data_IF_210173127603
#
_entry.id   IF_210173127603
#
_cell.length_a   1.000
_cell.length_b   1.000
_cell.length_c   1.000
_cell.angle_alpha   90.00
_cell.angle_beta   90.00
_cell.angle_gamma   90.00
#
_symmetry.space_group_name_H-M   'P 1'
#
loop_
_entity.id
_entity.type
_entity.pdbx_description
1 polymer ?
#
# COMPACT_ATOMS: atom_id res chain seq x y z
N UNK A 1 -8.77 7.49 5.46
CA UNK A 1 -9.06 8.45 5.08
C UNK A 1 -8.55 9.16 6.69
N UNK A 2 -7.56 10.16 6.64
CA UNK A 2 -7.07 10.59 7.98
C UNK A 2 -7.37 12.01 7.60
N UNK A 3 -8.40 12.89 7.97
CA UNK A 3 -8.64 13.89 8.06
C UNK A 3 -9.43 14.07 9.28
N UNK A 4 -9.12 15.05 10.48
CA UNK A 4 -9.62 14.89 11.41
C UNK A 4 -10.86 16.65 10.91
N UNK A 5 -11.92 16.70 11.71
CA UNK A 5 -13.04 17.55 11.62
C UNK A 5 -12.24 18.55 11.98
N UNK A 6 -10.99 19.26 12.70
CA UNK A 6 -10.21 19.90 12.87
C UNK A 6 -9.53 20.41 12.16
N UNK A 7 -9.11 19.48 10.81
CA UNK A 7 -8.06 20.14 9.69
C UNK A 7 -8.28 20.80 9.26
N UNK A 8 -7.57 22.33 9.46
CA UNK A 8 -7.94 23.53 8.29
C UNK A 8 -7.84 22.69 7.02
N UNK A 9 -8.89 22.76 6.48
CA UNK A 9 -8.76 22.74 4.64
C UNK A 9 -7.51 24.07 4.16
N UNK A 10 -6.66 23.42 3.44
CA UNK A 10 -5.42 24.18 2.55
C UNK A 10 -5.85 23.63 1.53
N UNK A 11 -5.49 24.77 -0.14
CA UNK A 11 -5.70 24.23 -1.22
C UNK A 11 -5.21 23.49 -1.83
N UNK A 12 -4.60 23.05 -3.00
CA UNK A 12 -3.74 22.47 -3.69
C UNK A 12 -2.59 23.22 -3.92
N UNK A 13 -2.40 24.35 -4.04
CA UNK A 13 -1.71 25.15 -5.01
C UNK A 13 -1.02 25.66 -3.60
N UNK A 14 -1.58 25.75 -2.68
CA UNK A 14 -1.09 26.40 -1.55
C UNK A 14 -0.15 24.98 -0.64
N UNK A 15 -1.03 24.34 -0.47
CA UNK A 15 0.18 22.97 -0.11
C UNK A 15 1.57 22.40 -0.98
N UNK A 16 1.46 22.53 -2.57
CA UNK A 16 2.57 22.43 -3.13
C UNK A 16 3.71 23.57 -3.20
N UNK A 17 3.46 24.74 -2.57
CA UNK A 17 3.97 25.99 -2.52
C UNK A 17 4.58 25.79 -0.93
N UNK A 18 3.91 25.05 0.22
CA UNK A 18 4.78 25.12 1.51
C UNK A 18 5.56 23.93 1.84
N UNK A 19 5.54 22.45 0.44
CA UNK A 19 6.17 21.26 0.92
C UNK A 19 6.82 21.63 -0.26
N UNK A 20 8.33 21.12 -0.06
CA UNK A 20 9.54 21.23 -0.89
C UNK A 20 9.43 19.66 -1.16
N UNK A 21 9.83 19.69 -2.57
CA UNK A 21 9.82 18.45 -3.45
C UNK A 21 11.07 17.17 -3.03
N UNK A 22 10.36 16.31 -2.57
CA UNK A 22 11.38 15.13 -2.30
C UNK A 22 12.05 14.35 -3.71
N UNK A 23 13.49 14.28 -3.92
CA UNK A 23 13.57 13.70 -4.71
C UNK A 23 13.49 12.01 -4.53
N UNK A 24 13.65 11.10 -5.27
CA UNK A 24 13.64 9.74 -5.11
C UNK A 24 12.37 9.41 -5.55
N UNK A 25 12.13 7.99 -5.04
CA UNK A 25 10.67 7.09 -4.99
C UNK A 25 9.96 7.51 -3.87
N UNK A 26 8.54 7.54 -3.90
CA UNK A 26 7.65 7.45 -3.53
C UNK A 26 7.49 6.44 -2.44
N UNK A 27 7.94 5.55 -3.27
CA UNK A 27 7.74 4.44 -2.56
C UNK A 27 8.37 4.22 -0.82
N UNK A 28 9.38 4.57 -0.73
CA UNK A 28 10.00 4.72 0.85
C UNK A 28 9.24 5.18 2.10
N UNK A 29 8.93 6.36 1.78
CA UNK A 29 7.88 7.06 2.77
C UNK A 29 6.73 6.24 3.13
N UNK A 30 6.39 5.26 1.82
CA UNK A 30 5.14 4.84 1.94
C UNK A 30 5.35 3.08 2.58
N UNK A 31 6.12 2.84 2.25
CA UNK A 31 6.78 1.45 3.26
C UNK A 31 6.95 1.88 4.24
N UNK A 32 7.80 2.63 5.20
CA UNK A 32 7.43 3.34 5.99
C UNK A 32 6.57 3.65 7.34
N UNK A 33 5.87 4.40 5.99
CA UNK A 33 4.36 4.54 6.61
C UNK A 33 3.08 2.90 6.75
N UNK A 34 3.60 1.95 5.89
CA UNK A 34 3.11 0.53 6.43
C UNK A 34 3.40 -0.07 7.14
N UNK A 35 4.38 0.22 7.31
CA UNK A 35 5.64 -0.68 9.12
C UNK A 35 4.88 -0.33 9.92
N UNK A 36 4.49 0.89 10.12
CA UNK A 36 3.89 1.07 11.04
C UNK A 36 1.83 0.77 11.34
N UNK A 37 1.72 0.24 10.26
CA UNK A 37 0.15 0.01 10.07
C UNK A 37 0.03 -1.18 9.60
N UNK A 38 1.16 -2.10 9.20
CA UNK A 38 1.05 -3.38 8.99
C UNK A 38 0.63 -4.82 10.77
N UNK A 39 0.67 -4.43 11.38
CA UNK A 39 1.24 -5.01 12.51
C UNK A 39 2.25 -5.60 12.87
N UNK A 40 2.68 -6.54 13.65
CA UNK A 40 3.56 -7.37 14.43
C UNK A 40 4.31 -8.12 13.27
N UNK A 41 5.90 -8.36 12.72
CA UNK A 41 6.66 -9.26 11.81
C UNK A 41 5.74 -10.61 12.55
N UNK A 42 5.69 -11.34 11.61
CA UNK A 42 5.43 -12.82 12.25
C UNK A 42 6.47 -13.84 10.82
N UNK A 43 6.41 -14.90 10.86
CA UNK A 43 6.69 -16.18 10.26
C UNK A 43 5.93 -16.22 9.05
N UNK A 44 6.63 -16.48 7.96
CA UNK A 44 5.78 -16.22 6.81
C UNK A 44 4.97 -17.41 6.63
N UNK A 45 3.70 -17.22 6.11
CA UNK A 45 2.65 -18.48 5.71
C UNK A 45 2.95 -19.12 4.89
N UNK A 46 2.77 -20.59 5.15
CA UNK A 46 2.51 -21.48 3.93
C UNK A 46 2.21 -20.47 2.68
N UNK A 47 2.51 -21.04 1.46
CA UNK A 47 2.15 -20.38 0.28
C UNK A 47 0.40 -20.94 -0.32
N UNK A 48 -0.35 -20.36 -0.70
CA UNK A 48 -1.84 -20.57 -0.78
C UNK A 48 -2.54 -20.70 0.83
N UNK A 49 -4.05 -20.96 1.02
CA UNK A 49 -4.69 -21.16 2.05
C UNK A 49 -5.52 -22.46 2.30
N UNK A 50 -5.02 -23.40 1.61
CA UNK A 50 -5.58 -24.71 1.13
C UNK A 50 -6.27 -25.42 2.57
N UNK A 51 -5.75 -25.27 3.72
CA UNK A 51 -6.08 -25.19 4.64
C UNK A 51 -7.96 -24.43 5.21
N UNK A 52 -7.76 -23.24 4.24
CA UNK A 52 -9.11 -23.13 4.37
C UNK A 52 -10.11 -22.73 2.98
N UNK A 53 -9.70 -24.09 2.41
CA UNK A 53 -10.25 -24.39 1.19
C UNK A 53 -9.82 -23.87 0.01
N UNK A 54 -8.70 -23.00 0.20
CA UNK A 54 -8.35 -22.35 -1.03
C UNK A 54 -7.03 -22.25 -1.87
N UNK A 55 -6.63 -23.90 -2.32
CA UNK A 55 -5.75 -24.41 -2.78
C UNK A 55 -4.80 -22.95 -3.92
N UNK A 56 -4.20 -23.30 -4.52
CA UNK A 56 -3.30 -22.52 -5.40
C UNK A 56 -4.18 -22.96 -6.96
N UNK A 57 -4.48 -22.51 -7.52
CA UNK A 57 -5.04 -22.16 -8.91
C UNK A 57 -3.87 -22.59 -10.45
N UNK A 58 -3.13 -21.52 -10.17
CA UNK A 58 -2.13 -21.42 -11.20
C UNK A 58 -1.43 -20.34 -10.60
N UNK A 59 -0.10 -20.15 -11.40
CA UNK A 59 1.32 -19.54 -10.83
C UNK A 59 0.79 -17.74 -11.63
N UNK A 60 1.20 -17.12 -10.92
CA UNK A 60 0.81 -15.85 -11.08
C UNK A 60 2.37 -15.50 -12.31
N UNK A 61 1.28 -14.27 -13.92
CA UNK A 61 0.49 -13.62 -13.00
C UNK A 61 -1.14 -14.08 -12.99
N UNK A 62 -1.18 -15.13 -13.54
CA UNK A 62 -2.29 -15.51 -14.00
C UNK A 62 -3.18 -15.18 -15.47
N UNK A 63 -3.70 -15.96 -16.12
CA UNK A 63 -4.55 -15.44 -17.51
C UNK A 63 -4.98 -14.17 -17.52
N UNK A 64 -6.05 -13.79 -16.67
CA UNK A 64 -6.37 -12.35 -16.72
C UNK A 64 -5.58 -11.31 -17.43
N UNK A 65 -4.69 -11.12 -16.89
CA UNK A 65 -3.75 -10.15 -17.45
C UNK A 65 -3.30 -10.08 -19.13
N UNK A 66 -3.49 -11.74 -19.10
CA UNK A 66 -2.96 -12.11 -20.99
C UNK A 66 -4.06 -11.80 -21.90
N UNK A 67 -5.26 -11.58 -21.18
CA UNK A 67 -6.57 -10.95 -22.09
C UNK A 67 -6.58 -10.14 -22.66
N UNK A 68 -6.93 -9.55 -24.29
CA UNK A 68 -6.79 -8.63 -24.76
C UNK A 68 -7.94 -7.09 -24.30
#
# INVERSE_FOLDING_TARGET
NTKSPDDSYIDAQSWLSANAPQAGSWWKPWQEWLADHSGDMVLPPKQGATEKGLPPLDPAPGHYVLMP
#
